data_IF_888851278775
#
_entry.id   IF_888851278775
#
_cell.length_a   1.000
_cell.length_b   1.000
_cell.length_c   1.000
_cell.angle_alpha   90.00
_cell.angle_beta   90.00
_cell.angle_gamma   90.00
#
_symmetry.space_group_name_H-M   'P 1'
#
loop_
_entity.id
_entity.type
_entity.pdbx_description
1 polymer ?
#
# COMPACT_ATOMS: atom_id res chain seq x y z
N UNK A 1 21.26 -8.66 26.00
CA UNK A 1 21.08 -7.12 25.54
C UNK A 1 20.02 -7.54 23.75
N UNK A 2 19.13 -7.09 23.37
CA UNK A 2 18.47 -7.22 22.26
C UNK A 2 19.34 -6.88 21.04
N UNK A 3 20.98 -6.96 20.75
CA UNK A 3 21.59 -6.39 19.80
C UNK A 3 21.19 -7.28 18.46
N UNK A 4 19.94 -8.32 18.04
CA UNK A 4 19.72 -8.39 17.18
C UNK A 4 18.91 -9.00 16.44
N UNK A 5 17.44 -7.62 16.87
CA UNK A 5 16.59 -7.77 16.91
C UNK A 5 16.31 -6.70 15.24
N UNK A 6 16.87 -6.22 15.21
CA UNK A 6 17.38 -4.71 13.89
C UNK A 6 17.85 -5.60 12.68
N UNK A 7 18.75 -6.69 13.27
CA UNK A 7 19.45 -6.65 12.29
C UNK A 7 19.39 -7.15 10.77
N UNK A 8 17.85 -7.81 11.19
CA UNK A 8 17.59 -7.81 9.15
C UNK A 8 16.31 -6.75 8.82
N UNK A 9 16.35 -5.55 9.40
CA UNK A 9 15.56 -4.44 9.25
C UNK A 9 15.75 -3.55 7.82
N UNK A 10 14.98 -4.06 7.21
CA UNK A 10 15.30 -3.05 5.41
C UNK A 10 14.47 -1.60 5.97
N UNK A 11 15.39 -0.58 5.57
CA UNK A 11 14.89 0.72 5.63
C UNK A 11 13.60 0.68 4.05
N UNK A 12 12.33 1.00 4.15
CA UNK A 12 11.43 1.40 3.15
C UNK A 12 11.33 3.02 3.26
N UNK A 13 10.96 3.25 1.93
CA UNK A 13 11.27 4.30 1.74
C UNK A 13 9.60 4.13 1.01
N UNK A 14 8.58 5.17 0.92
CA UNK A 14 7.38 5.43 -0.31
C UNK A 14 7.50 7.01 -0.35
N UNK A 15 7.05 7.39 -1.62
CA UNK A 15 6.81 8.66 -1.93
C UNK A 15 5.21 8.66 -2.06
N UNK A 16 4.75 9.79 -2.42
CA UNK A 16 3.50 10.66 -2.62
C UNK A 16 3.39 9.96 -3.69
N UNK A 17 1.96 9.29 -4.03
CA UNK A 17 1.28 8.63 -4.83
C UNK A 17 1.55 6.80 -5.08
N UNK A 18 2.92 6.70 -3.81
CA UNK A 18 2.86 4.99 -3.87
C UNK A 18 1.71 4.40 -3.48
N UNK A 19 0.87 3.20 -4.11
CA UNK A 19 -0.01 2.77 -3.63
C UNK A 19 0.71 1.49 -2.85
N UNK A 20 0.01 1.09 -1.50
CA UNK A 20 0.25 0.60 -0.69
C UNK A 20 -0.81 -0.49 0.44
N UNK A 21 -0.93 -1.57 0.69
CA UNK A 21 -0.76 -2.42 1.30
C UNK A 21 -0.87 -1.81 2.66
N UNK A 22 -2.52 -1.49 3.66
CA UNK A 22 -1.77 -1.09 5.35
C UNK A 22 -2.60 -2.24 6.27
N UNK A 23 -1.76 -2.60 6.99
CA UNK A 23 -2.38 -3.47 8.32
C UNK A 23 -2.59 -3.08 9.03
N UNK A 24 -4.28 -3.91 9.33
CA UNK A 24 -5.60 -3.24 10.50
C UNK A 24 -4.99 -4.16 11.38
N UNK A 25 -5.20 -3.49 12.71
CA UNK A 25 -4.94 -4.69 13.65
C UNK A 25 -6.50 -4.86 14.43
N UNK A 26 -6.19 -6.43 14.59
CA UNK A 26 -7.46 -7.19 14.68
C UNK A 26 -7.74 -6.61 16.53
N UNK A 27 -7.94 -5.57 16.66
CA UNK A 27 -8.51 -5.09 18.26
C UNK A 27 -10.04 -5.70 17.88
N UNK A 28 -10.14 -6.88 19.09
CA UNK A 28 -11.55 -6.91 19.13
C UNK A 28 -12.96 -5.98 19.89
N UNK A 29 -11.87 -4.60 20.26
CA UNK A 29 -12.69 -3.85 20.66
C UNK A 29 -13.12 -2.46 19.51
N UNK A 30 -12.31 -2.41 18.87
CA UNK A 30 -12.20 -1.56 17.59
C UNK A 30 -12.93 -1.71 16.50
N UNK A 31 -13.08 -2.90 15.65
CA UNK A 31 -13.23 -3.06 14.62
C UNK A 31 -14.79 -3.02 14.51
N UNK A 32 -15.33 -1.82 13.98
CA UNK A 32 -16.87 -1.76 13.85
C UNK A 32 -17.56 -2.55 12.85
N UNK A 33 -16.30 -2.91 11.81
CA UNK A 33 -16.67 -4.06 10.93
C UNK A 33 -16.60 -5.37 10.91
N UNK A 34 -16.74 -5.73 12.29
CA UNK A 34 -16.88 -7.34 12.72
C UNK A 34 -18.67 -7.84 11.81
N UNK A 35 -17.98 -8.67 10.88
CA UNK A 35 -18.99 -9.25 9.77
C UNK A 35 -19.22 -10.53 11.21
N UNK A 36 -21.02 -10.13 11.10
CA UNK A 36 -21.26 -11.57 12.27
C UNK A 36 -20.80 -12.90 11.46
N UNK A 37 -19.76 -13.83 11.99
CA UNK A 37 -19.66 -15.19 11.76
C UNK A 37 -18.03 -15.18 10.81
N UNK A 38 -17.29 -14.23 11.19
CA UNK A 38 -16.18 -14.04 10.59
C UNK A 38 -15.08 -14.15 11.58
N UNK A 39 -14.04 -14.93 11.91
CA UNK A 39 -13.02 -15.23 12.77
C UNK A 39 -11.69 -14.04 12.61
N UNK A 40 -11.60 -12.99 13.39
CA UNK A 40 -10.09 -11.99 13.34
C UNK A 40 -9.42 -12.46 12.79
N UNK A 41 -8.66 -13.93 13.34
CA UNK A 41 -7.68 -14.85 13.33
C UNK A 41 -7.55 -15.33 11.75
N UNK A 42 -8.78 -15.66 11.12
CA UNK A 42 -8.68 -16.12 9.84
C UNK A 42 -9.12 -14.71 8.90
N UNK A 43 -9.27 -13.83 9.35
CA UNK A 43 -9.25 -12.65 7.70
C UNK A 43 -7.95 -11.87 7.75
N UNK A 44 -8.08 -11.45 6.31
CA UNK A 44 -6.93 -11.03 5.70
C UNK A 44 -6.24 -9.94 6.91
N UNK A 45 -5.12 -9.54 7.26
CA UNK A 45 -5.26 -8.66 8.11
C UNK A 45 -4.62 -7.31 7.41
N UNK A 46 -4.07 -7.35 5.80
CA UNK A 46 -4.00 -6.35 4.93
C UNK A 46 -5.21 -5.62 4.02
N UNK A 47 -5.39 -4.62 4.65
CA UNK A 47 -6.30 -3.74 3.65
C UNK A 47 -5.80 -3.54 2.56
N UNK A 48 -6.63 -3.38 1.48
CA UNK A 48 -6.52 -2.83 -0.02
C UNK A 48 -5.29 -2.01 -0.34
N UNK A 49 -5.39 -1.29 -1.88
CA UNK A 49 -4.47 -0.43 -2.34
C UNK A 49 -5.02 1.06 -1.38
N UNK A 50 -3.85 1.57 -0.80
CA UNK A 50 -4.36 2.93 -0.35
C UNK A 50 -3.04 3.81 -1.12
N UNK A 51 -3.11 5.13 -0.97
CA UNK A 51 -2.67 5.67 -1.78
C UNK A 51 -1.69 6.98 -0.53
N UNK A 52 -0.62 7.06 -0.50
CA UNK A 52 0.28 7.84 0.30
C UNK A 52 -0.03 9.34 -0.43
N UNK A 53 -0.69 9.34 0.88
CA UNK A 53 -1.28 11.28 0.47
C UNK A 53 -0.05 12.29 0.97
N UNK A 54 0.85 12.01 1.81
CA UNK A 54 2.00 12.57 2.68
C UNK A 54 2.69 12.30 3.69
N UNK A 55 3.94 12.32 3.41
CA UNK A 55 5.02 12.08 4.51
C UNK A 55 4.89 12.68 5.28
N UNK A 56 4.53 12.37 6.85
CA UNK A 56 4.67 13.62 8.01
C UNK A 56 6.07 13.72 8.91
N UNK A 57 6.40 12.08 8.74
CA UNK A 57 8.09 12.01 9.33
C UNK A 57 8.53 10.42 8.61
N UNK A 58 9.95 10.33 9.22
CA UNK A 58 10.57 9.23 8.16
C UNK A 58 9.77 7.74 7.91
N UNK A 59 9.02 7.96 9.76
CA UNK A 59 8.67 6.58 10.22
C UNK A 59 6.86 6.37 10.02
N UNK A 60 6.51 7.89 9.72
CA UNK A 60 5.08 7.84 9.41
C UNK A 60 4.32 8.78 8.62
N UNK A 61 3.12 8.07 7.61
CA UNK A 61 2.80 8.81 6.62
C UNK A 61 1.61 8.76 6.53
N UNK A 62 0.81 9.52 6.36
CA UNK A 62 -0.62 9.75 5.88
C UNK A 62 -1.01 9.37 5.10
N UNK A 63 -2.25 8.59 5.15
CA UNK A 63 -2.58 7.41 3.90
C UNK A 63 -3.90 7.85 3.43
N UNK A 64 -4.47 7.78 2.53
CA UNK A 64 -5.95 7.42 2.18
C UNK A 64 -6.79 5.98 0.96
N UNK A 65 -7.56 5.80 1.84
CA UNK A 65 -8.41 4.72 0.75
C UNK A 65 -8.50 4.98 -0.54
N UNK A 66 -7.92 4.47 -1.47
CA UNK A 66 -8.53 4.49 -3.03
C UNK A 66 -10.00 4.90 -3.21
N UNK A 67 -11.07 4.19 -2.96
CA UNK A 67 -12.20 3.80 -2.61
C UNK A 67 -12.77 4.52 -1.60
N UNK A 68 -12.07 5.20 -0.94
CA UNK A 68 -12.54 5.36 0.17
C UNK A 68 -12.42 7.28 1.33
N UNK A 69 -13.30 7.24 1.86
CA UNK A 69 -12.77 9.20 2.21
C UNK A 69 -12.24 8.98 3.52
N UNK A 70 -12.34 7.53 4.20
CA UNK A 70 -11.07 7.79 5.85
C UNK A 70 -9.29 8.26 4.76
N UNK A 71 -9.42 8.95 5.57
CA UNK A 71 -7.47 9.04 6.03
C UNK A 71 -7.17 8.93 7.01
N UNK A 72 -5.51 8.21 6.90
CA UNK A 72 -5.18 7.36 8.36
C UNK A 72 -3.92 7.65 8.49
N UNK A 73 -3.34 7.66 9.65
CA UNK A 73 -1.96 8.22 10.05
C UNK A 73 -1.16 6.55 10.49
N UNK A 74 -0.24 6.06 9.37
CA UNK A 74 0.28 4.84 9.81
C UNK A 74 1.79 5.08 9.77
N UNK A 75 2.08 4.31 10.72
CA UNK A 75 3.81 3.76 10.99
C UNK A 75 4.25 2.71 9.52
N UNK A 76 5.22 3.57 9.27
CA UNK A 76 6.19 2.46 8.13
C UNK A 76 6.10 0.77 8.11
N UNK A 77 6.05 0.51 9.61
CA UNK A 77 6.30 -1.13 9.92
C UNK A 77 4.50 -1.72 9.59
N UNK A 78 3.70 -1.17 9.48
CA UNK A 78 1.96 -1.35 8.84
C UNK A 78 2.13 -1.07 7.26
N UNK A 79 3.26 -0.09 6.46
CA UNK A 79 3.02 -0.72 5.15
C UNK A 79 3.82 -1.50 4.48
N UNK A 80 2.99 -2.16 3.52
CA UNK A 80 3.59 -2.30 2.59
C UNK A 80 3.40 -2.03 0.97
N UNK A 81 4.44 -1.86 -0.02
CA UNK A 81 4.15 -1.56 -1.10
C UNK A 81 3.57 -2.94 -2.09
N UNK A 82 2.28 -2.09 -2.56
CA UNK A 82 1.34 -2.92 -3.61
C UNK A 82 2.54 -2.79 -4.81
N UNK A 83 2.30 -4.54 -5.36
CA UNK A 83 2.69 -5.40 -6.57
C UNK A 83 1.71 -5.63 -7.47
N UNK A 84 1.36 -4.31 -8.37
CA UNK A 84 0.80 -4.86 -9.27
C UNK A 84 1.60 -6.22 -10.27
N UNK A 85 1.13 -7.55 -10.59
CA UNK A 85 1.89 -8.29 -11.56
C UNK A 85 1.56 -7.38 -12.34
N UNK A 86 3.06 -7.30 -13.48
CA UNK A 86 3.06 -6.51 -14.28
C UNK A 86 2.80 -7.42 -15.72
N UNK A 87 1.54 -6.90 -15.82
CA UNK A 87 0.40 -7.45 -17.14
C UNK A 87 0.36 -6.06 -17.89
N UNK A 88 0.53 -4.86 -17.49
CA UNK A 88 0.68 -3.63 -18.03
C UNK A 88 1.77 -2.84 -18.48
N UNK A 89 2.85 -3.58 -18.16
CA UNK A 89 4.23 -2.40 -18.51
C UNK A 89 4.42 -2.98 -20.31
N UNK A 90 4.07 -3.87 -20.52
CA UNK A 90 4.05 -4.54 -22.08
C UNK A 90 3.59 -3.92 -22.62
N UNK A 91 1.56 -2.95 -22.43
CA UNK A 91 1.45 -2.56 -23.53
C UNK A 91 0.95 -0.90 -23.12
N UNK A 92 1.66 -0.25 -22.47
CA UNK A 92 1.90 1.56 -22.40
C UNK A 92 3.33 1.14 -22.93
N UNK A 93 4.50 0.74 -23.37
CA UNK A 93 5.68 0.90 -24.29
C UNK A 93 5.13 0.71 -25.46
N UNK A 94 3.87 -0.28 -26.01
CA UNK A 94 3.35 -0.87 -27.67
C UNK A 94 2.71 0.10 -28.26
N UNK A 95 1.83 0.70 -26.83
CA UNK A 95 1.11 2.10 -27.69
C UNK A 95 1.70 3.33 -27.81
N UNK A 96 2.99 3.15 -27.49
CA UNK A 96 3.87 4.56 -27.30
C UNK A 96 4.60 4.63 -28.38
N UNK A 97 5.00 3.33 -29.09
CA UNK A 97 5.99 3.49 -30.79
C UNK A 97 4.56 3.44 -31.71
N UNK A 98 3.54 3.00 -31.56
CA UNK A 98 2.51 3.63 -32.65
C UNK A 98 2.12 4.37 -33.19
N UNK A 99 2.04 5.57 -32.18
CA UNK A 99 1.86 6.53 -32.09
C UNK A 99 2.90 7.60 -32.96
N UNK A 100 4.18 7.18 -32.81
CA UNK A 100 5.30 7.85 -33.96
C UNK A 100 5.02 7.38 -35.05
N UNK A 101 5.25 6.19 -35.45
CA UNK A 101 4.88 5.71 -36.81
C UNK A 101 3.80 6.59 -37.46
N UNK A 102 2.72 6.89 -37.60
CA UNK A 102 1.38 7.70 -38.00
C UNK A 102 1.59 9.09 -37.94
N UNK A 103 2.90 9.84 -37.48
CA UNK A 103 3.18 11.11 -37.31
C UNK A 103 4.43 11.59 -38.91
N UNK A 104 5.16 10.72 -39.08
CA UNK A 104 5.99 10.74 -40.03
C UNK A 104 5.92 10.44 -41.32
N UNK A 105 4.39 10.57 -42.03
CA UNK A 105 3.79 10.75 -42.81
C UNK A 105 2.68 11.94 -43.52
#
# INVERSE_FOLDING_TARGET
MKINYDRNVKQMNYNIGDKVWVRVRLVWVLNSEKKKGKNPKLSKSWKGPNEVLAKITELTYKIKQINGKKKLIVNINRIKKFYMLAVQQEEISLSQEQNITINED
#
